data_IF_368762217791
#
_entry.id   IF_368762217791
#
_cell.length_a   1.000
_cell.length_b   1.000
_cell.length_c   1.000
_cell.angle_alpha   90.00
_cell.angle_beta   90.00
_cell.angle_gamma   90.00
#
_symmetry.space_group_name_H-M   'P 1'
#
loop_
_entity.id
_entity.type
_entity.pdbx_description
1 polymer ?
#
# COMPACT_ATOMS: atom_id res chain seq x y z
N UNK A 1 -3.62 25.54 -28.63
CA UNK A 1 -4.80 24.52 -28.00
C UNK A 1 -4.15 24.73 -26.43
N UNK A 2 -4.74 24.79 -25.48
CA UNK A 2 -4.06 25.01 -24.32
C UNK A 2 -4.58 23.21 -23.91
N UNK A 3 -3.31 22.29 -23.58
CA UNK A 3 -3.49 20.83 -23.24
C UNK A 3 -3.87 21.09 -21.56
N UNK A 4 -4.52 20.15 -20.79
CA UNK A 4 -4.10 20.12 -19.38
C UNK A 4 -4.08 18.98 -19.10
N UNK A 5 -3.04 18.63 -18.35
CA UNK A 5 -2.63 17.38 -18.31
C UNK A 5 -1.85 17.21 -17.01
N UNK A 6 -2.85 16.09 -16.44
CA UNK A 6 -1.83 15.65 -15.03
C UNK A 6 -1.02 14.42 -14.86
N UNK A 7 -0.03 14.57 -14.11
CA UNK A 7 0.80 13.46 -13.63
C UNK A 7 0.21 12.81 -12.58
N UNK A 8 -0.36 11.39 -12.78
CA UNK A 8 -1.27 11.07 -11.78
C UNK A 8 -0.30 9.48 -11.26
N UNK A 9 -0.36 8.50 -10.30
CA UNK A 9 0.45 7.54 -9.99
C UNK A 9 -1.07 6.61 -10.36
N UNK A 10 -0.51 5.27 -11.16
CA UNK A 10 -0.95 4.16 -10.30
C UNK A 10 -1.48 3.25 -8.81
N UNK A 11 -1.08 3.96 -8.05
CA UNK A 11 -1.05 3.92 -6.73
C UNK A 11 -2.22 4.64 -6.41
N UNK A 12 -2.96 5.52 -7.56
CA UNK A 12 -4.21 6.25 -6.76
C UNK A 12 -5.69 5.16 -7.77
N UNK A 13 -4.84 4.20 -8.32
CA UNK A 13 -6.41 3.42 -8.73
C UNK A 13 -6.46 1.96 -8.30
N UNK A 14 -5.22 1.63 -7.86
CA UNK A 14 -4.81 -0.06 -7.24
C UNK A 14 -4.50 0.29 -5.47
N UNK A 15 -4.12 1.16 -4.97
CA UNK A 15 -3.41 1.64 -3.81
C UNK A 15 -2.68 1.36 -3.32
N UNK A 16 -1.71 2.05 -2.41
CA UNK A 16 -0.13 1.48 -1.99
C UNK A 16 -0.16 1.20 -0.46
N UNK A 17 0.14 0.02 0.14
CA UNK A 17 0.25 0.26 1.71
C UNK A 17 1.44 1.17 2.24
N UNK A 18 0.76 1.80 3.11
CA UNK A 18 1.68 2.90 3.83
C UNK A 18 1.98 3.85 3.24
N UNK A 19 0.96 4.31 2.00
CA UNK A 19 1.02 5.25 0.80
C UNK A 19 -0.29 6.02 0.89
N UNK A 20 -1.75 6.37 2.09
CA UNK A 20 -2.74 6.10 1.65
C UNK A 20 -3.29 8.07 1.12
N UNK A 21 -2.56 8.44 1.61
CA UNK A 21 -2.13 9.91 1.08
C UNK A 21 -1.95 10.27 0.11
N UNK A 22 -0.56 9.63 -0.52
CA UNK A 22 -0.14 9.53 -1.54
C UNK A 22 -1.13 9.46 -2.93
N UNK A 23 -1.97 7.88 -2.98
CA UNK A 23 -2.81 7.20 -3.55
C UNK A 23 -4.29 8.49 -3.67
N UNK A 24 -4.62 8.59 -1.91
CA UNK A 24 -6.19 9.98 -2.10
C UNK A 24 -5.63 10.75 -3.29
N UNK A 25 -4.80 11.44 -2.93
CA UNK A 25 -4.14 12.51 -3.62
C UNK A 25 -4.28 12.42 -5.48
N UNK A 26 -3.42 11.32 -6.08
CA UNK A 26 -3.63 11.20 -7.01
C UNK A 26 -5.31 10.73 -7.57
N UNK A 27 -5.52 9.65 -6.73
CA UNK A 27 -7.25 9.41 -7.39
C UNK A 27 -7.95 10.78 -7.47
N UNK A 28 -7.61 12.07 -6.64
CA UNK A 28 -8.37 13.25 -6.42
C UNK A 28 -8.09 13.89 -8.01
N UNK A 29 -6.90 13.91 -8.61
CA UNK A 29 -6.21 14.10 -10.07
C UNK A 29 -7.18 13.79 -11.05
N UNK A 30 -7.39 12.09 -11.06
CA UNK A 30 -7.92 11.14 -11.69
C UNK A 30 -9.45 11.53 -11.46
N UNK A 31 -9.95 12.20 -10.77
CA UNK A 31 -11.35 12.66 -10.69
C UNK A 31 -11.76 13.50 -11.29
N UNK A 32 -10.44 14.34 -11.22
CA UNK A 32 -10.66 16.51 -11.36
C UNK A 32 -10.42 16.19 -13.25
N UNK A 33 -10.09 15.21 -13.83
CA UNK A 33 -9.74 15.51 -15.19
C UNK A 33 -10.76 14.54 -15.53
N UNK A 34 -11.38 13.55 -15.17
CA UNK A 34 -13.29 13.13 -15.47
C UNK A 34 -14.43 14.41 -15.65
N UNK A 35 -13.89 15.09 -13.89
CA UNK A 35 -14.82 16.46 -13.72
C UNK A 35 -14.78 17.48 -15.04
N UNK A 36 -13.43 17.80 -15.36
CA UNK A 36 -13.49 18.83 -16.58
C UNK A 36 -13.90 18.49 -18.06
N UNK A 37 -13.68 16.87 -18.09
CA UNK A 37 -14.24 16.25 -19.56
C UNK A 37 -15.43 16.61 -19.26
N UNK A 38 -16.34 16.19 -18.55
CA UNK A 38 -17.73 16.22 -18.04
C UNK A 38 -18.16 17.45 -18.81
N UNK A 39 -17.49 18.41 -18.43
CA UNK A 39 -17.95 20.23 -19.10
C UNK A 39 -17.47 20.64 -20.23
N UNK A 40 -16.96 19.67 -20.70
CA UNK A 40 -16.81 19.99 -22.25
C UNK A 40 -14.94 20.56 -22.12
N UNK A 41 -14.04 20.40 -20.93
CA UNK A 41 -13.03 21.65 -20.54
C UNK A 41 -11.77 20.37 -21.13
N UNK A 42 -10.91 20.50 -21.37
CA UNK A 42 -9.69 19.52 -22.04
C UNK A 42 -8.79 19.17 -20.71
N UNK A 43 -8.89 17.79 -20.58
CA UNK A 43 -8.15 17.66 -19.27
C UNK A 43 -7.50 15.57 -19.74
N UNK A 44 -6.70 15.62 -19.12
CA UNK A 44 -5.86 14.12 -19.47
C UNK A 44 -5.35 13.81 -18.09
N UNK A 45 -5.69 12.67 -16.74
CA UNK A 45 -4.85 12.12 -16.40
C UNK A 45 -4.42 11.03 -16.93
N UNK A 46 -3.06 10.89 -16.56
CA UNK A 46 -1.90 9.45 -16.71
C UNK A 46 -1.35 9.30 -15.09
N UNK A 47 -2.27 8.18 -14.68
CA UNK A 47 -1.96 7.60 -13.62
C UNK A 47 -0.45 6.62 -13.96
N UNK A 48 0.62 6.74 -13.66
CA UNK A 48 1.96 6.40 -13.97
C UNK A 48 2.31 5.02 -12.89
N UNK A 49 2.56 3.87 -13.71
CA UNK A 49 3.22 2.90 -13.22
C UNK A 49 5.33 3.10 -12.94
N UNK A 50 6.08 2.45 -12.53
CA UNK A 50 6.88 2.32 -12.34
C UNK A 50 8.01 2.67 -13.39
N UNK A 51 8.77 3.77 -12.98
CA UNK A 51 9.86 4.18 -14.30
C UNK A 51 11.48 3.69 -14.51
N UNK A 52 11.74 2.80 -15.30
CA UNK A 52 12.95 2.62 -15.32
C UNK A 52 13.99 3.69 -15.55
N UNK A 53 15.40 3.68 -15.49
CA UNK A 53 16.08 4.25 -15.29
C UNK A 53 16.60 6.05 -14.89
N UNK A 54 15.58 5.77 -13.51
CA UNK A 54 15.23 7.24 -12.58
C UNK A 54 14.90 6.46 -11.64
N UNK A 55 15.40 7.66 -10.47
CA UNK A 55 15.73 7.96 -9.25
C UNK A 55 14.61 7.05 -7.92
N UNK A 56 13.17 6.85 -8.44
CA UNK A 56 12.23 6.64 -8.05
C UNK A 56 12.16 4.74 -8.25
N UNK A 57 12.57 3.96 -9.45
CA UNK A 57 12.65 2.76 -8.99
C UNK A 57 14.42 2.15 -9.01
N UNK A 58 15.54 2.87 -8.46
CA UNK A 58 16.73 2.62 -8.70
C UNK A 58 16.82 1.51 -7.63
N UNK A 59 17.86 0.31 -7.94
CA UNK A 59 17.98 -0.37 -6.72
C UNK A 59 17.16 -0.91 -5.90
N UNK A 60 17.11 -1.19 -4.59
CA UNK A 60 15.82 -2.09 -3.52
C UNK A 60 14.60 -1.57 -4.26
N UNK A 61 14.16 -0.35 -4.19
CA UNK A 61 12.79 0.05 -4.42
C UNK A 61 12.20 -0.65 -5.79
N UNK A 62 12.59 -0.76 -7.07
CA UNK A 62 12.62 -1.49 -8.03
C UNK A 62 12.50 -3.05 -8.05
N UNK A 63 13.57 -3.93 -7.22
CA UNK A 63 13.30 -5.09 -6.56
C UNK A 63 11.98 -5.06 -5.96
N UNK A 64 11.74 -4.14 -4.74
CA UNK A 64 10.50 -4.00 -4.28
C UNK A 64 9.19 -4.32 -5.13
N UNK A 65 9.14 -3.17 -5.82
CA UNK A 65 8.10 -3.15 -6.89
C UNK A 65 7.89 -4.64 -7.94
N UNK A 66 9.16 -4.99 -8.41
CA UNK A 66 8.81 -6.25 -9.69
C UNK A 66 8.40 -7.45 -8.36
N UNK A 67 8.71 -7.20 -7.17
CA UNK A 67 8.09 -8.78 -6.25
C UNK A 67 6.83 -8.24 -6.05
N UNK A 68 5.97 -7.18 -6.59
CA UNK A 68 4.67 -7.17 -6.37
C UNK A 68 3.86 -7.30 -7.65
N UNK A 69 4.86 -7.27 -8.35
CA UNK A 69 4.08 -7.45 -9.70
C UNK A 69 4.23 -6.19 -10.89
N UNK A 70 4.82 -4.77 -10.36
CA UNK A 70 4.62 -3.52 -11.11
C UNK A 70 6.48 -3.47 -11.55
N UNK A 71 6.66 -3.85 -13.13
CA UNK A 71 7.75 -3.71 -13.85
C UNK A 71 7.77 -2.35 -14.13
N UNK A 72 9.34 -1.73 -13.70
CA UNK A 72 9.87 -0.16 -14.17
C UNK A 72 9.93 -0.65 -15.61
N UNK A 73 9.44 0.45 -16.31
CA UNK A 73 9.06 0.53 -17.71
C UNK A 73 10.10 1.39 -18.43
N UNK A 74 10.27 0.84 -19.67
CA UNK A 74 11.33 1.65 -19.79
C UNK A 74 10.76 3.38 -20.47
N UNK A 75 11.51 4.42 -20.12
CA UNK A 75 10.78 5.93 -20.33
C UNK A 75 10.34 6.21 -21.78
N UNK A 76 11.00 5.42 -22.78
CA UNK A 76 10.24 5.63 -24.73
C UNK A 76 9.24 4.96 -24.11
N UNK A 77 9.26 3.70 -23.85
CA UNK A 77 7.68 3.36 -23.76
C UNK A 77 6.15 4.18 -23.28
N UNK A 78 6.55 4.60 -21.92
CA UNK A 78 5.84 5.87 -21.50
C UNK A 78 5.06 7.50 -21.80
N UNK A 79 6.68 7.58 -22.75
CA UNK A 79 6.24 8.41 -23.16
C UNK A 79 5.57 8.51 -25.11
N UNK A 80 5.35 7.12 -25.24
CA UNK A 80 4.66 6.41 -25.94
C UNK A 80 2.97 6.34 -25.51
N UNK A 81 3.33 6.08 -24.16
CA UNK A 81 1.83 6.17 -23.78
C UNK A 81 1.11 7.72 -23.14
N UNK A 82 1.99 8.73 -22.94
CA UNK A 82 1.65 9.71 -23.01
C UNK A 82 1.23 10.62 -24.01
N UNK A 83 1.63 10.29 -25.49
CA UNK A 83 0.85 10.39 -26.90
C UNK A 83 0.08 10.10 -27.20
N UNK A 84 -0.17 8.51 -26.28
CA UNK A 84 -1.60 8.17 -26.84
C UNK A 84 -2.64 8.92 -25.80
N UNK A 85 -2.08 8.72 -24.22
CA UNK A 85 -3.15 9.49 -23.16
C UNK A 85 -3.95 11.35 -23.78
N UNK A 86 -2.64 12.06 -24.52
CA UNK A 86 -3.22 13.39 -24.79
C UNK A 86 -4.42 13.28 -25.86
N UNK A 87 -3.66 11.98 -27.14
CA UNK A 87 -4.40 12.26 -28.11
C UNK A 87 -5.94 11.42 -28.46
N UNK A 88 -6.02 10.47 -27.05
CA UNK A 88 -7.10 9.46 -27.30
C UNK A 88 -8.86 10.19 -26.73
N UNK A 89 -8.57 11.24 -26.26
CA UNK A 89 -9.87 11.93 -25.76
C UNK A 89 -10.22 11.27 -24.21
N UNK A 90 -9.56 10.10 -23.58
CA UNK A 90 -10.28 9.53 -22.62
C UNK A 90 -9.49 10.40 -20.81
N UNK A 91 -10.45 10.88 -21.08
CA UNK A 91 -9.99 12.04 -19.59
C UNK A 91 -9.05 11.45 -18.69
N UNK A 92 -8.82 9.93 -18.06
CA UNK A 92 -8.38 9.22 -17.29
C UNK A 92 -7.77 7.87 -17.67
N UNK A 93 -6.20 7.92 -17.54
CA UNK A 93 -5.49 6.58 -18.16
C UNK A 93 -4.74 5.85 -16.82
N UNK A 94 -4.18 4.89 -17.24
CA UNK A 94 -3.29 4.81 -16.40
C UNK A 94 -2.18 3.61 -17.76
N UNK A 95 -0.98 4.18 -17.22
CA UNK A 95 0.23 3.53 -18.56
C UNK A 95 1.27 2.95 -16.97
N UNK A 96 1.42 2.17 -17.13
CA UNK A 96 2.25 0.65 -16.54
C UNK A 96 2.47 -0.49 -16.96
N UNK A 97 3.91 -0.70 -16.88
CA UNK A 97 4.38 -2.92 -17.06
C UNK A 97 3.81 -3.10 -15.61
N UNK A 98 2.87 -4.35 -15.83
CA UNK A 98 2.45 -4.96 -14.88
C UNK A 98 2.77 -6.50 -15.48
N UNK A 99 3.28 -7.42 -15.06
CA UNK A 99 3.21 -8.71 -14.18
C UNK A 99 1.83 -9.35 -13.40
N UNK A 100 0.65 -9.49 -14.27
CA UNK A 100 -0.75 -9.40 -13.87
C UNK A 100 -0.62 -11.00 -13.10
N UNK A 101 -0.41 -11.94 -13.65
CA UNK A 101 -0.10 -12.97 -12.08
C UNK A 101 0.51 -12.48 -10.83
N UNK A 102 1.81 -11.92 -11.12
CA UNK A 102 2.61 -11.58 -9.74
C UNK A 102 1.97 -10.16 -8.79
N UNK A 103 0.75 -9.20 -9.94
CA UNK A 103 0.49 -8.46 -9.36
C UNK A 103 -1.00 -8.96 -8.50
N UNK A 104 -1.55 -9.98 -9.42
CA UNK A 104 -3.08 -10.46 -8.81
C UNK A 104 -2.76 -10.88 -7.22
N UNK A 105 -1.12 -12.21 -7.69
CA UNK A 105 -1.38 -13.04 -5.80
C UNK A 105 -0.50 -12.05 -4.93
N UNK A 106 0.20 -10.66 -5.68
CA UNK A 106 0.68 -9.87 -4.14
C UNK A 106 -0.65 -8.82 -3.64
N UNK A 107 -1.65 -8.87 -4.60
CA UNK A 107 -2.93 -7.76 -3.57
C UNK A 107 -3.90 -8.83 -3.44
N UNK A 108 -3.77 -9.65 -3.66
CA UNK A 108 -4.94 -10.99 -3.24
C UNK A 108 -4.54 -11.49 -1.81
N UNK A 109 -2.96 -11.49 -1.33
CA UNK A 109 -2.48 -11.57 -0.31
C UNK A 109 -2.71 -10.51 0.88
N UNK A 110 -3.00 -9.51 0.16
CA UNK A 110 -3.23 -8.14 1.01
C UNK A 110 -4.05 -7.62 1.29
N UNK A 111 -5.14 -8.16 0.38
CA UNK A 111 -6.81 -7.69 0.48
C UNK A 111 -7.69 -8.94 -0.39
N UNK A 112 -8.36 -9.29 -0.07
CA UNK A 112 -9.31 -10.26 -1.05
C UNK A 112 -9.99 -9.45 -1.47
N UNK A 113 -9.88 -8.95 -3.11
CA UNK A 113 -10.33 -7.94 -3.82
C UNK A 113 -11.20 -8.63 -5.31
N UNK A 114 -12.38 -8.95 -5.53
CA UNK A 114 -13.20 -9.16 -6.36
C UNK A 114 -12.29 -9.05 -8.04
N UNK A 115 -11.79 -7.13 -7.77
CA UNK A 115 -11.16 -6.60 -8.94
C UNK A 115 -10.60 -6.60 -9.96
N UNK A 116 -9.48 -7.62 -9.64
CA UNK A 116 -8.65 -8.65 -10.47
C UNK A 116 -8.77 -10.21 -10.31
N UNK A 117 -10.01 -10.65 -9.67
CA UNK A 117 -9.78 -12.34 -10.05
C UNK A 117 -9.83 -13.23 -11.34
N UNK A 118 -10.02 -12.33 -12.25
CA UNK A 118 -10.16 -13.20 -13.80
C UNK A 118 -8.73 -12.65 -14.54
N UNK A 119 -7.86 -11.45 -13.42
CA UNK A 119 -6.34 -11.52 -14.06
C UNK A 119 -5.35 -12.47 -13.37
N UNK A 120 -6.20 -13.45 -12.31
CA UNK A 120 -5.25 -14.41 -11.70
C UNK A 120 -4.88 -15.90 -12.56
N UNK A 121 -3.76 -15.69 -12.57
CA UNK A 121 -3.49 -17.63 -13.00
C UNK A 121 -4.19 -18.43 -12.27
N UNK A 122 -5.58 -19.44 -13.01
CA UNK A 122 -6.05 -20.53 -12.42
C UNK A 122 -5.41 -20.95 -11.51
N UNK A 123 -5.63 -21.45 -10.22
CA UNK A 123 -4.77 -22.24 -9.54
C UNK A 123 -3.85 -21.50 -8.41
N UNK A 124 -3.54 -20.40 -8.33
CA UNK A 124 -3.27 -20.10 -7.18
C UNK A 124 -4.18 -19.51 -5.84
N UNK A 125 -4.38 -20.67 -5.34
CA UNK A 125 -4.91 -20.10 -3.86
C UNK A 125 -4.35 -19.91 -3.24
N UNK A 126 -4.51 -18.70 -2.66
CA UNK A 126 -4.08 -18.08 -1.45
C UNK A 126 -4.00 -19.00 -0.53
N UNK A 127 -2.90 -19.32 0.17
CA UNK A 127 -2.68 -20.22 1.31
C UNK A 127 -3.78 -18.94 2.63
N UNK A 128 -4.79 -19.06 2.25
CA UNK A 128 -6.06 -18.56 3.54
C UNK A 128 -5.49 -18.73 4.72
N UNK A 129 -5.27 -18.00 5.71
CA UNK A 129 -5.42 -18.06 7.42
C UNK A 129 -5.84 -18.87 7.89
N UNK A 130 -7.14 -19.59 7.10
CA UNK A 130 -7.97 -20.84 7.50
C UNK A 130 -7.07 -22.10 7.15
N UNK A 131 -6.54 -22.12 6.12
CA UNK A 131 -5.46 -23.31 5.58
C UNK A 131 -4.82 -23.70 7.08
N UNK A 132 -3.89 -22.68 7.50
CA UNK A 132 -3.33 -22.77 8.52
C UNK A 132 -3.65 -23.15 9.82
N UNK A 133 -5.14 -22.45 10.26
CA UNK A 133 -5.69 -22.32 11.79
C UNK A 133 -6.46 -23.66 11.55
N UNK A 134 -6.72 -24.18 10.14
CA UNK A 134 -7.34 -26.02 10.69
C UNK A 134 -6.01 -26.93 10.50
N UNK A 135 -4.31 -26.77 9.75
CA UNK A 135 -3.69 -27.43 10.40
C UNK A 135 -3.03 -27.48 11.90
N UNK A 136 -3.19 -26.23 12.63
CA UNK A 136 -2.84 -26.29 13.88
C UNK A 136 -4.01 -26.87 14.85
N UNK A 137 -5.43 -26.77 14.69
CA UNK A 137 -6.14 -27.31 14.83
C UNK A 137 -5.80 -29.20 15.18
N UNK A 138 -5.31 -29.36 13.91
CA UNK A 138 -5.21 -31.13 13.63
C UNK A 138 -4.11 -31.84 14.11
N UNK A 139 -3.03 -30.79 14.53
CA UNK A 139 -2.06 -31.37 14.79
C UNK A 139 -1.74 -31.42 16.40
N UNK A 140 -0.95 -31.94 16.64
CA UNK A 140 -0.59 -32.52 18.00
C UNK A 140 0.20 -31.04 18.75
N UNK A 141 0.25 -30.92 20.08
CA UNK A 141 0.11 -29.58 20.59
C UNK A 141 2.26 -29.18 20.46
N UNK A 142 3.13 -30.79 20.22
CA UNK A 142 4.36 -30.51 20.50
C UNK A 142 5.26 -30.35 18.79
N UNK A 143 4.19 -30.49 17.54
CA UNK A 143 4.62 -30.02 16.21
C UNK A 143 3.82 -28.86 15.73
N UNK A 144 2.98 -27.93 16.88
CA UNK A 144 2.24 -26.53 16.49
C UNK A 144 3.63 -25.65 16.60
N UNK A 145 4.03 -25.78 17.33
CA UNK A 145 5.43 -24.21 17.34
C UNK A 145 6.39 -24.76 15.98
N UNK A 146 6.62 -25.92 15.45
CA UNK A 146 7.30 -26.07 14.11
C UNK A 146 6.62 -25.80 12.81
N UNK A 147 5.69 -25.77 13.10
CA UNK A 147 4.59 -25.21 11.85
C UNK A 147 4.38 -24.56 11.89
N UNK A 148 4.08 -23.30 13.44
CA UNK A 148 4.05 -21.75 13.39
C UNK A 148 5.37 -21.08 13.27
N UNK A 149 6.28 -21.86 13.43
CA UNK A 149 7.87 -21.51 12.89
C UNK A 149 7.97 -21.50 11.67
N UNK A 150 7.32 -22.63 10.82
CA UNK A 150 7.64 -22.20 9.27
C UNK A 150 6.97 -21.25 8.44
N UNK A 151 5.52 -21.00 9.39
CA UNK A 151 4.62 -19.97 8.65
C UNK A 151 5.40 -19.12 9.08
N UNK A 152 5.69 -18.27 10.03
CA UNK A 152 6.42 -17.02 10.47
C UNK A 152 7.88 -17.23 9.98
N UNK A 153 8.97 -17.89 9.35
CA UNK A 153 9.67 -18.13 8.44
C UNK A 153 9.60 -17.33 7.13
N UNK A 154 8.28 -18.06 7.00
CA UNK A 154 7.34 -17.90 5.21
C UNK A 154 7.19 -16.35 5.48
N UNK A 155 6.52 -16.31 6.37
CA UNK A 155 6.42 -14.53 6.50
C UNK A 155 7.13 -13.26 6.46
N UNK A 156 8.15 -13.76 7.10
CA UNK A 156 10.02 -12.80 7.34
C UNK A 156 10.53 -13.40 5.79
N UNK A 157 10.64 -13.84 5.34
CA UNK A 157 11.31 -14.45 4.13
C UNK A 157 10.70 -12.93 2.98
N UNK A 158 9.41 -13.60 2.87
CA UNK A 158 8.52 -12.74 2.30
C UNK A 158 8.31 -11.23 2.18
N UNK A 159 8.66 -10.48 3.71
CA UNK A 159 9.22 -9.07 3.55
C UNK A 159 10.10 -8.81 3.58
N UNK A 160 11.32 -9.87 3.48
CA UNK A 160 12.46 -9.23 3.00
C UNK A 160 13.17 -9.63 1.88
N UNK A 161 11.90 -10.16 0.92
CA UNK A 161 11.96 -9.87 -0.71
C UNK A 161 12.74 -11.28 -0.91
N UNK A 162 12.84 -12.48 0.07
CA UNK A 162 13.67 -13.71 -0.39
C UNK A 162 12.59 -14.99 -0.74
N UNK A 163 12.48 -15.76 -1.51
CA UNK A 163 11.91 -16.42 -2.47
C UNK A 163 12.22 -18.27 -1.31
N UNK A 164 13.31 -18.44 -0.58
CA UNK A 164 12.55 -19.38 0.48
C UNK A 164 13.33 -18.43 2.10
N UNK A 165 13.14 -19.33 3.00
CA UNK A 165 13.31 -19.35 4.55
C UNK A 165 14.52 -19.48 4.94
N UNK A 166 15.35 -19.96 4.04
CA UNK A 166 16.85 -19.95 4.17
C UNK A 166 17.63 -19.04 4.90
N UNK A 167 17.52 -17.68 4.27
CA UNK A 167 17.95 -16.56 5.15
C UNK A 167 17.83 -16.29 6.30
N UNK A 168 16.70 -16.62 6.67
CA UNK A 168 15.67 -16.94 7.98
C UNK A 168 16.17 -17.82 9.18
N UNK A 169 16.90 -17.11 10.15
CA UNK A 169 17.87 -18.06 10.56
C UNK A 169 16.75 -18.38 12.26
N UNK A 170 16.00 -19.54 12.55
CA UNK A 170 14.86 -19.43 13.51
C UNK A 170 15.44 -18.63 15.09
N UNK A 171 16.88 -18.61 15.05
CA UNK A 171 17.05 -17.76 16.42
C UNK A 171 18.12 -16.92 16.43
N UNK A 172 18.58 -16.10 15.34
CA UNK A 172 18.76 -15.20 14.56
C UNK A 172 17.55 -13.76 15.19
N UNK A 173 18.18 -12.88 15.84
CA UNK A 173 17.54 -11.57 15.90
C UNK A 173 16.97 -10.97 14.47
N UNK A 174 15.72 -10.86 14.19
CA UNK A 174 14.88 -10.31 12.94
C UNK A 174 15.82 -8.84 12.31
N UNK A 175 16.17 -8.26 13.29
CA UNK A 175 16.98 -6.64 13.16
C UNK A 175 18.37 -7.20 12.65
N UNK A 176 19.34 -7.76 12.80
CA UNK A 176 20.50 -8.60 12.22
C UNK A 176 20.12 -9.19 10.73
N UNK A 177 18.61 -9.45 10.55
CA UNK A 177 18.47 -9.91 9.05
C UNK A 177 17.55 -8.79 8.46
N UNK A 178 17.90 -7.81 8.80
CA UNK A 178 17.30 -6.29 8.02
C UNK A 178 15.64 -6.39 8.54
N UNK A 179 15.53 -6.47 9.92
CA UNK A 179 14.13 -5.75 9.73
C UNK A 179 14.24 -4.34 10.79
N UNK A 180 13.92 -3.86 10.26
CA UNK A 180 13.16 -2.00 10.96
C UNK A 180 12.12 -2.12 11.27
N UNK A 181 11.62 -0.85 11.31
CA UNK A 181 10.45 -0.34 12.23
C UNK A 181 8.90 -0.48 11.14
N UNK A 182 9.83 -0.41 9.57
CA UNK A 182 8.46 -0.74 8.58
C UNK A 182 8.14 -1.63 8.24
N UNK A 183 9.30 -3.13 8.49
CA UNK A 183 9.23 -4.72 8.04
C UNK A 183 8.90 -4.76 9.17
N UNK A 184 9.32 -4.50 10.24
CA UNK A 184 8.58 -5.50 11.51
C UNK A 184 6.93 -4.99 11.42
N UNK A 185 6.21 -3.96 11.18
CA UNK A 185 5.28 -3.56 10.80
C UNK A 185 4.38 -4.67 9.86
N UNK A 186 5.13 -4.52 8.90
CA UNK A 186 4.83 -5.59 7.57
C UNK A 186 4.56 -6.91 8.47
N UNK A 187 5.55 -7.27 9.10
CA UNK A 187 5.63 -8.80 9.45
C UNK A 187 4.23 -8.97 10.20
N UNK A 188 3.93 -8.10 11.16
CA UNK A 188 2.88 -8.27 12.44
C UNK A 188 1.68 -7.97 11.48
N UNK A 189 1.29 -7.36 10.56
CA UNK A 189 0.18 -7.52 9.83
C UNK A 189 -0.31 -8.36 8.99
N UNK A 190 0.76 -8.79 8.33
CA UNK A 190 1.02 -10.21 7.64
C UNK A 190 0.74 -11.42 8.63
N UNK A 191 1.01 -11.83 9.43
CA UNK A 191 0.77 -12.43 11.08
C UNK A 191 -0.75 -12.29 11.54
N UNK A 192 -1.04 -11.05 11.83
CA UNK A 192 -2.15 -11.09 11.98
C UNK A 192 -3.28 -12.05 10.93
N UNK A 193 -3.10 -11.56 9.66
CA UNK A 193 -4.08 -11.21 9.12
C UNK A 193 -4.27 -13.53 8.85
N UNK A 194 -3.04 -13.91 8.66
CA UNK A 194 -3.46 -15.44 9.20
C UNK A 194 -3.90 -16.30 10.19
N UNK A 195 -3.37 -15.66 11.13
CA UNK A 195 -3.91 -16.12 12.63
C UNK A 195 -5.03 -15.30 13.26
N UNK A 196 -5.85 -14.63 12.36
CA UNK A 196 -6.94 -13.78 13.11
C UNK A 196 -6.47 -13.14 14.15
N UNK A 197 -5.53 -12.89 15.00
CA UNK A 197 -5.06 -12.48 16.13
C UNK A 197 -4.81 -10.80 16.00
N UNK A 198 -5.24 -10.02 17.39
CA UNK A 198 -5.00 -8.67 17.32
C UNK A 198 -3.51 -8.84 18.00
N UNK A 199 -2.39 -8.65 17.08
CA UNK A 199 -1.16 -8.51 17.97
C UNK A 199 -0.38 -7.20 17.84
N UNK A 200 0.35 -6.86 18.98
CA UNK A 200 0.86 -5.89 19.82
C UNK A 200 1.60 -5.13 18.31
N UNK A 201 2.03 -3.82 18.26
CA UNK A 201 3.00 -3.21 17.33
C UNK A 201 4.37 -3.57 17.46
N UNK A 202 4.85 -3.53 19.31
CA UNK A 202 5.74 -3.85 19.73
C UNK A 202 6.67 -5.78 18.70
N UNK A 203 5.39 -5.97 18.55
CA UNK A 203 5.79 -7.96 18.36
C UNK A 203 7.16 -8.41 17.89
N UNK A 204 7.43 -7.66 17.07
CA UNK A 204 9.04 -7.83 16.90
C UNK A 204 9.96 -7.81 17.35
N UNK A 205 9.61 -6.48 18.95
CA UNK A 205 11.10 -6.19 19.21
C UNK A 205 10.97 -6.90 20.88
N UNK A 206 9.60 -6.95 21.03
CA UNK A 206 9.20 -8.07 22.77
C UNK A 206 9.51 -9.14 21.97
N UNK A 207 9.45 -9.69 20.71
CA UNK A 207 9.93 -11.42 20.59
C UNK A 207 11.39 -11.16 19.08
N UNK A 208 12.43 -10.97 19.51
CA UNK A 208 13.30 -10.32 18.56
C UNK A 208 13.69 -11.34 17.39
N UNK A 209 13.24 -13.12 17.52
CA UNK A 209 13.80 -14.12 17.31
C UNK A 209 12.31 -14.44 16.22
N UNK A 210 12.45 -14.92 15.13
CA UNK A 210 11.38 -15.95 14.67
C UNK A 210 11.01 -16.81 15.27
N UNK A 211 11.67 -17.79 16.30
CA UNK A 211 11.30 -18.93 17.09
C UNK A 211 10.41 -17.92 18.42
N UNK A 212 10.85 -17.07 18.68
CA UNK A 212 9.92 -16.54 19.57
C UNK A 212 8.96 -15.77 19.73
N UNK A 213 8.50 -15.30 18.17
CA UNK A 213 7.29 -15.15 17.53
C UNK A 213 6.31 -15.94 17.13
N UNK A 214 7.33 -17.41 17.15
CA UNK A 214 6.11 -18.70 16.65
C UNK A 214 5.57 -18.81 18.66
N UNK A 215 6.66 -18.89 19.29
CA UNK A 215 6.30 -19.14 20.81
C UNK A 215 5.06 -18.52 21.13
N UNK A 216 5.05 -17.62 20.94
CA UNK A 216 4.41 -16.15 21.31
C UNK A 216 2.51 -16.46 20.61
N UNK A 217 3.07 -16.50 19.35
CA UNK A 217 1.34 -16.91 18.47
C UNK A 217 0.85 -18.72 19.21
N UNK A 218 1.84 -19.42 19.11
CA UNK A 218 1.18 -20.97 20.01
C UNK A 218 0.67 -20.70 21.24
N UNK A 219 1.11 -19.85 22.02
CA UNK A 219 0.53 -19.75 23.18
C UNK A 219 -1.02 -18.92 23.11
N UNK A 220 -1.42 -18.05 22.06
CA UNK A 220 -2.38 -17.55 21.76
C UNK A 220 -3.57 -18.26 20.60
N UNK A 221 -2.98 -19.64 20.33
CA UNK A 221 -3.75 -20.02 19.33
C UNK A 221 -3.77 -21.09 20.05
N UNK A 222 -3.85 -22.00 20.98
CA UNK A 222 -4.07 -22.48 22.10
C UNK A 222 -5.59 -22.58 21.87
N UNK A 223 -6.14 -23.92 21.68
CA UNK A 223 -7.50 -23.77 22.48
C UNK A 223 -7.51 -23.53 23.79
N UNK A 224 -8.41 -23.05 24.86
CA UNK A 224 -8.29 -22.80 26.29
C UNK A 224 -8.15 -23.89 26.43
N UNK A 225 -7.07 -24.58 27.68
CA UNK A 225 -6.76 -25.57 28.50
C UNK A 225 -7.92 -25.28 29.34
N UNK A 226 -9.00 -26.48 29.55
CA UNK A 226 -9.90 -26.43 30.77
C UNK A 226 -9.33 -26.91 31.69
N UNK A 227 -8.87 -25.76 32.74
CA UNK A 227 -8.54 -25.01 33.93
C UNK A 227 -8.55 -23.75 34.33
N UNK A 228 -10.09 -23.58 35.11
CA UNK A 228 -9.87 -22.51 36.00
C UNK A 228 -9.93 -21.04 35.42
N UNK A 229 -10.61 -20.65 35.08
CA UNK A 229 -11.50 -19.18 35.41
C UNK A 229 -10.80 -18.15 35.66
N UNK A 230 -10.65 -16.87 34.53
CA UNK A 230 -11.18 -15.44 34.96
C UNK A 230 -12.03 -14.79 33.77
N UNK A 231 -12.79 -13.96 34.54
CA UNK A 231 -14.22 -13.09 34.43
C UNK A 231 -13.81 -12.77 33.19
N UNK A 232 -15.20 -13.24 31.92
CA UNK A 232 -15.80 -12.52 31.03
C UNK A 232 -16.21 -11.08 31.00
N UNK A 233 -15.48 -10.34 30.90
CA UNK A 233 -15.94 -8.97 30.70
C UNK A 233 -16.90 -8.41 29.48
N UNK A 234 -18.31 -7.83 29.79
CA UNK A 234 -19.09 -7.49 28.64
C UNK A 234 -19.25 -6.96 27.51
N UNK A 235 -19.97 -6.99 26.79
CA UNK A 235 -20.15 -5.76 25.69
C UNK A 235 -19.58 -4.53 25.59
N UNK A 236 -18.86 -3.82 24.50
CA UNK A 236 -18.79 -2.72 24.54
C UNK A 236 -20.00 -1.91 23.57
N UNK A 237 -20.53 -0.78 24.02
CA UNK A 237 -21.56 0.10 23.82
C UNK A 237 -21.25 0.60 22.03
N UNK A 238 -22.70 0.55 21.45
CA UNK A 238 -22.67 0.89 19.95
C UNK A 238 -21.99 2.16 19.82
N UNK A 239 -21.22 2.16 18.66
CA UNK A 239 -20.71 3.44 17.92
C UNK A 239 -22.01 4.51 17.32
N UNK A 240 -22.25 5.33 18.31
CA UNK A 240 -22.77 6.55 18.10
C UNK A 240 -22.14 7.38 16.54
N UNK A 241 -23.03 8.22 15.85
CA UNK A 241 -22.51 8.38 14.42
C UNK A 241 -21.48 9.58 15.01
N UNK A 242 -21.36 10.06 13.08
CA UNK A 242 -20.14 10.68 13.21
C UNK A 242 -20.56 12.64 13.88
N UNK A 243 -19.75 12.90 14.84
CA UNK A 243 -19.97 14.19 14.77
C UNK A 243 -19.31 15.46 14.18
N UNK A 244 -19.74 16.09 13.17
CA UNK A 244 -19.36 17.01 12.36
C UNK A 244 -18.46 17.96 12.91
N UNK A 245 -16.86 17.60 12.25
CA UNK A 245 -15.73 18.38 12.64
C UNK A 245 -15.84 20.02 11.91
N UNK A 246 -16.47 21.43 12.83
CA UNK A 246 -16.83 22.58 12.70
C UNK A 246 -14.93 23.22 13.09
N UNK A 247 -14.39 23.51 12.02
CA UNK A 247 -13.85 25.39 11.91
C UNK A 247 -12.43 25.01 12.85
N UNK A 248 -11.38 25.24 12.05
CA UNK A 248 -9.62 25.66 12.41
C UNK A 248 -9.74 26.59 10.80
N UNK A 249 -10.09 28.04 10.90
CA UNK A 249 -9.68 28.83 10.27
C UNK A 249 -8.51 29.54 11.01
N UNK A 250 -7.51 29.91 10.86
CA UNK A 250 -6.51 30.46 11.56
C UNK A 250 -5.42 30.63 11.30
N UNK A 251 -4.14 30.53 10.45
CA UNK A 251 -2.75 30.93 10.70
C UNK A 251 -2.11 31.53 9.17
N UNK A 252 -2.41 32.83 9.33
CA UNK A 252 -2.05 33.96 8.62
C UNK A 252 -0.90 34.87 9.74
N UNK A 253 -0.07 35.79 8.72
CA UNK A 253 0.92 36.55 9.20
C UNK A 253 2.28 35.96 9.65
N UNK A 254 3.13 35.86 8.97
CA UNK A 254 4.22 36.79 8.21
C UNK A 254 5.28 37.00 7.29
N UNK A 255 5.25 37.76 6.13
CA UNK A 255 6.48 38.91 6.06
C UNK A 255 6.10 39.24 5.06
N UNK A 256 6.55 40.88 4.60
CA UNK A 256 6.14 41.96 3.86
C UNK A 256 7.90 41.77 2.79
N UNK A 257 7.37 42.03 1.49
CA UNK A 257 9.19 42.79 0.66
C UNK A 257 8.78 42.06 -0.50
N UNK A 258 8.31 42.96 -1.21
CA UNK A 258 8.78 43.04 -2.62
C UNK A 258 9.69 44.00 -3.07
N UNK A 259 10.67 43.75 -3.91
CA UNK A 259 10.15 43.96 -5.80
C UNK A 259 10.26 43.39 -7.04
N UNK A 260 9.09 43.62 -7.42
CA UNK A 260 9.06 43.83 -9.22
C UNK A 260 10.75 42.84 -9.99
N UNK A 261 9.75 42.30 -10.61
CA UNK A 261 10.28 42.07 -11.90
C UNK A 261 9.79 40.99 -12.79
N UNK A 262 9.30 41.07 -13.89
CA UNK A 262 8.04 40.54 -15.33
C UNK A 262 9.21 39.17 -15.47
N UNK A 263 8.92 38.05 -15.45
CA UNK A 263 8.46 37.36 -17.08
C UNK A 263 7.70 36.09 -16.64
N UNK A 264 6.54 36.20 -16.98
CA UNK A 264 5.55 35.24 -16.96
C UNK A 264 5.54 33.79 -17.21
N UNK A 265 6.28 33.03 -17.34
CA UNK A 265 6.66 31.45 -16.71
C UNK A 265 7.08 31.06 -15.06
N UNK A 266 7.17 31.77 -14.60
CA UNK A 266 7.30 31.80 -13.05
C UNK A 266 5.88 30.98 -12.33
N UNK A 267 4.77 31.45 -12.86
CA UNK A 267 3.65 31.85 -12.04
C UNK A 267 2.99 30.29 -11.43
N UNK A 268 3.33 29.37 -12.57
CA UNK A 268 2.84 27.64 -11.89
C UNK A 268 3.69 27.11 -10.18
N UNK A 269 4.91 27.56 -10.91
CA UNK A 269 5.86 26.73 -9.42
C UNK A 269 5.95 27.75 -8.30
N UNK A 270 5.02 28.75 -7.99
CA UNK A 270 4.93 30.16 -7.17
C UNK A 270 3.36 29.88 -6.37
N UNK A 271 2.67 29.35 -7.34
CA UNK A 271 1.33 28.89 -6.57
C UNK A 271 1.00 27.98 -5.18
N UNK A 272 0.57 28.07 -4.27
CA UNK A 272 -0.08 27.48 -3.16
C UNK A 272 -1.03 26.51 -4.21
N UNK A 273 -0.54 25.39 -3.04
CA UNK A 273 -1.77 23.85 -3.85
C UNK A 273 -3.29 23.91 -3.70
N UNK A 274 -3.88 25.17 -3.14
CA UNK A 274 -4.99 25.83 -3.24
C UNK A 274 -5.63 26.45 -4.37
N UNK A 275 -4.18 27.55 -4.37
CA UNK A 275 -4.41 27.81 -5.50
C UNK A 275 -4.19 27.79 -6.96
N UNK A 276 -3.52 26.38 -7.38
CA UNK A 276 -3.48 25.29 -8.29
C UNK A 276 -4.87 24.78 -8.46
N UNK A 277 -5.55 24.49 -7.30
CA UNK A 277 -7.17 23.40 -6.66
C UNK A 277 -7.84 24.61 -7.49
N UNK A 278 -8.05 25.67 -6.80
CA UNK A 278 -9.00 27.02 -7.38
C UNK A 278 -8.57 27.26 -9.15
N UNK A 279 -7.71 27.56 -9.60
CA UNK A 279 -7.77 27.51 -11.03
C UNK A 279 -8.13 26.03 -12.01
N UNK A 280 -7.89 25.06 -11.25
CA UNK A 280 -7.87 23.58 -12.07
C UNK A 280 -9.93 23.50 -11.98
N UNK A 281 -10.62 24.25 -10.90
CA UNK A 281 -11.90 24.07 -10.98
C UNK A 281 -12.42 25.60 -11.40
N UNK A 282 -12.14 26.81 -11.28
CA UNK A 282 -12.73 27.85 -12.00
C UNK A 282 -12.24 27.76 -13.59
N UNK A 283 -13.27 27.69 -14.52
CA UNK A 283 -13.29 27.91 -16.16
C UNK A 283 -13.93 28.49 -16.28
N UNK A 284 -14.18 29.84 -15.63
CA UNK A 284 -15.06 31.00 -16.24
C UNK A 284 -14.83 32.37 -16.43
N UNK A 285 -13.85 32.56 -17.76
CA UNK A 285 -13.94 33.28 -18.50
C UNK A 285 -14.43 33.27 -20.08
#
# INVERSE_FOLDING_TARGET
MAAFVLFSSFAGTVGNAGQANYAAANAYLDALARHRHARGLPAASVAWGAWADGGLADGEVGARLRARGLVPMAPWRALEGLRLAVNGGEPAIAVADVDWPAFAAGLAHARPTTLLAELAPAGAAPTTGVDLLDQIAGCPPAERVELILDAVRHHAAAVLGHRTTDPIAPARPLQEMGFDSLTAMQLRNRLAAVTGLRLPAALVFDHPTPLAVAGYLSDRLAPPSTEAGVTRDAPAPPLTEPRAARGATDLATTATGDPEGTDDDDELDSMSAAELIRLALDTER
#
